data_IF_091597494133
#
_entry.id   IF_091597494133
#
_cell.length_a   1.000
_cell.length_b   1.000
_cell.length_c   1.000
_cell.angle_alpha   90.00
_cell.angle_beta   90.00
_cell.angle_gamma   90.00
#
_symmetry.space_group_name_H-M   'P 1'
#
loop_
_entity.id
_entity.type
_entity.pdbx_description
1 polymer ?
#
# COMPACT_ATOMS: atom_id res chain seq x y z
N UNK A 1 22.40 23.36 -14.71
CA UNK A 1 22.27 24.22 -15.48
C UNK A 1 20.77 24.57 -15.77
N UNK A 2 19.77 25.15 -15.73
CA UNK A 2 18.39 25.13 -16.09
C UNK A 2 18.27 25.72 -17.78
N UNK A 3 17.42 24.97 -18.73
CA UNK A 3 16.98 24.96 -19.90
C UNK A 3 15.59 25.92 -19.83
N UNK A 4 15.66 27.44 -19.81
CA UNK A 4 14.22 28.51 -19.74
C UNK A 4 13.56 27.82 -20.88
N UNK A 5 12.18 27.41 -20.29
CA UNK A 5 11.33 26.77 -22.09
C UNK A 5 10.40 27.77 -21.81
N UNK A 6 10.42 29.05 -21.55
CA UNK A 6 9.66 30.54 -21.35
C UNK A 6 8.68 29.75 -20.67
N UNK A 7 7.35 30.98 -21.18
CA UNK A 7 6.05 30.66 -20.64
C UNK A 7 4.99 29.90 -21.80
N UNK A 8 4.67 29.06 -21.93
CA UNK A 8 3.83 28.04 -22.68
C UNK A 8 2.64 28.01 -22.01
N UNK A 9 1.32 28.06 -23.25
CA UNK A 9 0.23 27.75 -23.01
C UNK A 9 0.23 25.81 -21.80
N UNK A 10 -1.09 26.05 -21.42
CA UNK A 10 -1.82 25.39 -20.46
C UNK A 10 -1.46 23.86 -21.72
N UNK A 11 -0.61 22.71 -20.98
CA UNK A 11 -1.17 21.53 -21.70
C UNK A 11 0.23 20.72 -21.57
N UNK A 12 0.33 19.26 -22.00
CA UNK A 12 1.36 18.32 -21.93
C UNK A 12 2.63 18.69 -23.37
N UNK A 13 4.05 18.76 -22.80
CA UNK A 13 4.39 19.02 -23.60
C UNK A 13 5.92 17.62 -23.69
N UNK A 14 6.02 17.69 -25.19
CA UNK A 14 7.62 16.71 -25.14
C UNK A 14 8.48 17.89 -25.49
N UNK A 15 9.79 18.13 -24.59
CA UNK A 15 10.96 18.42 -24.25
C UNK A 15 12.04 17.67 -24.92
N UNK A 16 12.65 18.29 -25.85
CA UNK A 16 13.76 17.64 -26.34
C UNK A 16 14.90 18.19 -27.23
N UNK A 17 16.11 18.24 -25.76
CA UNK A 17 17.52 18.58 -26.49
C UNK A 17 18.81 17.86 -26.69
N UNK A 18 19.26 18.54 -27.82
CA UNK A 18 20.08 17.93 -28.86
C UNK A 18 21.28 19.18 -28.65
N UNK A 19 22.85 18.34 -28.35
CA UNK A 19 24.08 18.84 -28.33
C UNK A 19 24.59 17.89 -29.25
N UNK A 20 25.08 18.26 -30.73
CA UNK A 20 26.25 17.46 -31.60
C UNK A 20 25.67 15.98 -31.76
N UNK A 21 25.74 15.08 -31.23
CA UNK A 21 24.83 13.91 -31.88
C UNK A 21 24.39 13.13 -30.36
N UNK A 22 24.10 13.97 -29.41
CA UNK A 22 23.46 13.34 -28.18
C UNK A 22 21.75 14.48 -28.08
N UNK A 23 21.10 13.20 -27.26
CA UNK A 23 19.90 13.78 -27.30
C UNK A 23 18.79 13.09 -26.47
N UNK A 24 18.51 13.92 -25.64
CA UNK A 24 17.53 13.64 -24.19
C UNK A 24 16.24 14.50 -24.51
N UNK A 25 14.99 13.67 -23.98
CA UNK A 25 13.75 14.02 -24.22
C UNK A 25 13.33 13.95 -22.75
N UNK A 26 12.39 14.64 -22.64
CA UNK A 26 11.25 14.93 -21.22
C UNK A 26 9.89 15.37 -21.17
N UNK A 27 9.07 14.79 -20.71
CA UNK A 27 7.55 15.23 -20.78
C UNK A 27 7.58 16.28 -20.09
N UNK A 28 7.29 17.61 -20.12
CA UNK A 28 6.67 18.71 -18.93
C UNK A 28 4.97 19.24 -19.03
N UNK A 29 4.64 18.90 -17.88
CA UNK A 29 3.41 19.25 -17.43
C UNK A 29 2.90 21.00 -17.24
N UNK A 30 2.16 21.73 -17.70
CA UNK A 30 2.24 22.93 -17.78
C UNK A 30 0.66 23.07 -17.77
N UNK A 31 0.73 23.46 -16.66
CA UNK A 31 -0.74 23.39 -15.61
C UNK A 31 -1.02 24.60 -14.38
N UNK A 32 -2.04 25.82 -14.55
CA UNK A 32 -1.83 26.24 -12.73
C UNK A 32 -2.91 25.59 -12.09
N UNK A 33 -3.39 24.32 -11.83
CA UNK A 33 -4.48 23.29 -11.21
C UNK A 33 -2.94 22.56 -10.18
N UNK A 34 -3.33 21.96 -9.47
CA UNK A 34 -2.84 21.06 -8.44
C UNK A 34 -3.78 20.26 -8.46
N UNK A 35 -3.71 18.60 -8.13
CA UNK A 35 -4.52 17.59 -7.38
C UNK A 35 -4.22 16.80 -5.83
N UNK A 36 -4.64 17.05 -5.02
CA UNK A 36 -4.57 16.56 -3.82
C UNK A 36 -5.08 15.46 -3.76
N UNK A 37 -4.97 14.48 -3.07
CA UNK A 37 -5.70 13.15 -3.51
C UNK A 37 -5.53 12.60 -2.11
N UNK A 38 -6.48 11.48 -1.72
CA UNK A 38 -6.64 10.45 -0.46
C UNK A 38 -7.35 9.23 -0.81
N UNK A 39 -6.61 8.25 -1.31
CA UNK A 39 -7.00 6.81 -1.31
C UNK A 39 -7.31 6.15 -0.16
N UNK A 40 -8.52 5.01 -0.36
CA UNK A 40 -8.49 3.84 0.71
C UNK A 40 -8.34 2.73 -0.40
N UNK A 41 -8.38 1.28 0.57
CA UNK A 41 -8.65 0.39 -0.21
C UNK A 41 -10.02 0.31 -1.65
N UNK A 42 -10.82 1.33 -1.58
CA UNK A 42 -12.03 1.17 -2.63
C UNK A 42 -12.52 2.42 -3.03
N UNK A 43 -11.19 3.48 -2.81
CA UNK A 43 -11.88 4.41 -3.05
C UNK A 43 -10.85 6.05 -2.89
N UNK A 44 -11.15 6.94 -4.11
CA UNK A 44 -10.24 8.03 -4.13
C UNK A 44 -10.74 8.91 -3.83
N UNK A 45 -10.67 9.84 -3.31
CA UNK A 45 -10.96 11.19 -3.31
C UNK A 45 -9.56 12.33 -3.75
N UNK A 46 -10.27 13.15 -4.79
CA UNK A 46 -9.33 13.82 -5.46
C UNK A 46 -10.18 15.22 -4.66
N UNK A 47 -9.10 16.72 -4.64
CA UNK A 47 -9.72 17.66 -4.53
C UNK A 47 -8.53 18.87 -5.29
N UNK A 48 -8.67 19.15 -6.74
CA UNK A 48 -8.18 20.27 -7.39
C UNK A 48 -8.37 21.77 -7.03
N UNK A 49 -6.93 22.62 -6.96
CA UNK A 49 -6.76 24.03 -6.44
C UNK A 49 -6.18 24.51 -7.54
N UNK A 50 -5.98 25.86 -7.12
CA UNK A 50 -5.10 26.48 -8.31
C UNK A 50 -3.84 26.58 -7.65
N UNK A 51 -2.43 26.41 -8.35
CA UNK A 51 -1.12 27.02 -7.36
C UNK A 51 -1.12 27.90 -6.60
N UNK A 52 -1.74 29.55 -7.07
CA UNK A 52 -1.02 30.33 -6.93
C UNK A 52 -1.86 30.83 -5.50
N UNK A 53 -3.47 30.52 -5.85
CA UNK A 53 -4.44 31.32 -4.38
C UNK A 53 -5.08 30.20 -3.59
N UNK A 54 -4.86 28.75 -4.22
CA UNK A 54 -5.61 27.36 -3.48
C UNK A 54 -6.85 27.52 -3.56
N UNK A 55 -7.51 28.68 -4.47
CA UNK A 55 -9.07 28.61 -5.00
C UNK A 55 -9.48 26.96 -5.51
N UNK A 56 -10.39 26.61 -5.58
CA UNK A 56 -10.99 25.30 -6.15
C UNK A 56 -11.14 25.73 -7.54
N UNK A 57 -10.75 24.04 -9.04
CA UNK A 57 -11.11 24.26 -9.88
C UNK A 57 -11.79 23.57 -10.19
N UNK A 58 -12.72 23.83 -10.59
CA UNK A 58 -14.26 22.75 -11.02
C UNK A 58 -14.14 22.36 -12.57
N UNK A 59 -14.71 21.59 -12.59
CA UNK A 59 -14.60 20.84 -14.03
C UNK A 59 -13.53 20.49 -14.68
N UNK A 60 -12.65 19.99 -14.21
CA UNK A 60 -11.17 19.08 -14.45
C UNK A 60 -11.59 17.69 -14.38
N UNK A 61 -10.97 17.34 -15.49
CA UNK A 61 -11.36 16.26 -16.02
C UNK A 61 -10.00 15.20 -15.27
N UNK A 62 -10.24 13.85 -14.61
CA UNK A 62 -9.63 13.13 -14.10
C UNK A 62 -9.66 11.54 -14.31
N UNK A 63 -8.54 11.12 -14.37
CA UNK A 63 -8.39 9.84 -14.96
C UNK A 63 -7.37 9.05 -13.62
N UNK A 64 -8.22 8.19 -13.33
CA UNK A 64 -7.17 7.19 -12.12
C UNK A 64 -6.83 5.97 -12.57
N UNK A 65 -5.50 5.66 -12.70
CA UNK A 65 -5.10 4.62 -13.50
C UNK A 65 -4.02 4.22 -12.73
N UNK A 66 -3.54 2.58 -12.89
CA UNK A 66 -2.65 1.76 -12.23
C UNK A 66 -0.93 1.98 -13.50
N UNK A 67 -1.33 2.70 -14.22
CA UNK A 67 -0.15 2.52 -15.30
C UNK A 67 -0.56 1.40 -16.84
N UNK A 68 -1.18 0.48 -16.43
CA UNK A 68 -1.63 -0.67 -17.52
C UNK A 68 -3.06 -0.23 -18.19
N UNK A 69 -4.26 0.67 -17.66
CA UNK A 69 -5.06 1.11 -17.56
C UNK A 69 -5.75 1.89 -17.42
N UNK A 70 -7.23 3.35 -17.63
CA UNK A 70 -7.99 3.68 -17.04
C UNK A 70 -8.70 3.06 -16.17
N UNK A 71 -8.44 2.61 -14.58
CA UNK A 71 -9.69 1.97 -13.78
C UNK A 71 -10.57 2.99 -13.82
N UNK A 72 -11.13 3.99 -13.70
CA UNK A 72 -11.83 4.75 -13.86
C UNK A 72 -11.51 6.30 -13.53
N UNK A 73 -12.48 7.48 -14.22
CA UNK A 73 -12.45 8.70 -14.37
C UNK A 73 -14.05 9.42 -13.88
N UNK A 74 -13.72 11.02 -14.38
CA UNK A 74 -15.05 12.09 -13.38
C UNK A 74 -14.56 12.99 -13.53
N UNK A 75 -15.24 14.19 -13.63
CA UNK A 75 -14.70 15.42 -13.96
C UNK A 75 -15.24 15.95 -11.69
N UNK A 76 -14.19 16.69 -11.43
CA UNK A 76 -14.59 17.49 -10.69
C UNK A 76 -15.60 18.45 -9.89
N UNK A 77 -16.66 18.37 -9.45
CA UNK A 77 -17.50 19.59 -9.09
C UNK A 77 -16.65 20.80 -8.99
N UNK A 78 -17.87 21.66 -8.51
CA UNK A 78 -17.80 22.91 -8.18
C UNK A 78 -16.73 23.07 -6.91
N UNK A 79 -17.20 22.47 -6.52
CA UNK A 79 -16.03 22.48 -4.92
C UNK A 79 -14.68 22.22 -5.47
N UNK A 80 -13.80 21.61 -6.36
CA UNK A 80 -12.93 21.51 -7.21
C UNK A 80 -12.61 19.75 -6.64
N UNK A 81 -13.88 19.29 -6.27
CA UNK A 81 -13.90 17.82 -5.32
C UNK A 81 -14.44 16.62 -6.83
N UNK A 82 -13.68 15.42 -6.27
CA UNK A 82 -14.14 14.08 -6.91
C UNK A 82 -14.14 13.14 -6.31
N UNK A 83 -14.90 12.38 -6.23
CA UNK A 83 -14.76 11.19 -5.83
C UNK A 83 -15.10 9.94 -6.55
N UNK A 84 -14.04 8.70 -6.67
CA UNK A 84 -14.02 7.99 -7.70
C UNK A 84 -14.24 6.59 -6.59
N UNK A 85 -14.97 5.34 -7.35
CA UNK A 85 -15.21 4.09 -6.51
C UNK A 85 -14.27 2.71 -7.57
N UNK A 86 -13.27 2.51 -6.64
CA UNK A 86 -12.57 1.32 -7.61
C UNK A 86 -11.73 0.89 -6.25
N UNK A 87 -11.25 -0.34 -6.76
CA UNK A 87 -9.86 -1.19 -5.92
C UNK A 87 -8.79 -0.44 -5.81
N UNK A 88 -8.11 -0.10 -4.94
CA UNK A 88 -7.12 0.71 -5.09
C UNK A 88 -5.65 -0.54 -5.41
N UNK A 89 -4.76 -0.01 -5.93
CA UNK A 89 -3.59 -1.16 -6.18
C UNK A 89 -2.62 -0.24 -4.84
N UNK A 90 -1.54 -0.93 -4.81
CA UNK A 90 0.02 0.14 -4.09
C UNK A 90 0.21 1.12 -4.88
N UNK A 91 0.06 0.98 -6.26
CA UNK A 91 0.75 2.07 -6.91
C UNK A 91 -0.48 2.64 -7.95
N UNK A 92 -1.06 4.28 -7.66
CA UNK A 92 -1.83 4.55 -8.93
C UNK A 92 -1.39 5.84 -8.81
N UNK A 93 -1.80 6.37 -10.48
CA UNK A 93 -1.42 7.83 -10.93
C UNK A 93 -3.19 8.57 -11.06
N UNK A 94 -2.81 10.02 -10.43
CA UNK A 94 -4.04 10.81 -11.71
C UNK A 94 -3.71 11.11 -12.48
N UNK A 95 -4.25 11.23 -13.30
CA UNK A 95 -4.32 12.31 -14.79
C UNK A 95 -4.70 13.44 -14.64
N UNK A 96 -5.15 14.58 -14.91
CA UNK A 96 -5.72 15.65 -14.63
C UNK A 96 -5.63 16.23 -16.37
N UNK A 97 -5.97 17.09 -16.46
CA UNK A 97 -6.28 18.29 -17.38
C UNK A 97 -8.00 19.19 -17.05
N UNK A 98 -7.45 20.37 -16.43
CA UNK A 98 -8.14 21.80 -16.55
C UNK A 98 -8.87 22.25 -17.52
N UNK A 99 -9.81 22.96 -16.96
CA UNK A 99 -10.52 23.71 -18.21
C UNK A 99 -10.02 24.24 -19.13
N UNK A 100 -8.80 25.24 -18.30
CA UNK A 100 -8.16 25.52 -19.12
C UNK A 100 -7.06 25.04 -20.08
N UNK A 101 -6.91 23.88 -20.18
CA UNK A 101 -6.13 22.73 -20.75
C UNK A 101 -4.87 22.60 -20.39
N UNK A 102 -4.85 22.79 -19.38
CA UNK A 102 -3.67 22.41 -18.57
C UNK A 102 -3.55 21.02 -17.67
N UNK A 103 -2.07 20.34 -17.71
CA UNK A 103 -2.19 19.26 -17.93
C UNK A 103 -1.33 18.37 -16.59
N UNK A 104 -1.71 18.06 -15.54
CA UNK A 104 -0.92 17.36 -14.07
C UNK A 104 -0.98 16.05 -13.83
N UNK A 105 -0.29 15.70 -12.71
CA UNK A 105 -0.67 14.43 -12.49
C UNK A 105 0.06 14.39 -10.69
N UNK A 106 -0.78 13.40 -10.08
CA UNK A 106 -0.65 13.32 -8.84
C UNK A 106 -0.01 11.82 -8.68
N UNK A 107 0.77 11.65 -7.56
CA UNK A 107 0.93 10.20 -7.58
C UNK A 107 0.31 9.59 -6.50
N UNK A 108 -0.52 8.63 -6.49
CA UNK A 108 -1.13 7.87 -5.38
C UNK A 108 -0.31 6.52 -4.48
N UNK A 109 -0.33 5.92 -3.54
CA UNK A 109 0.30 5.24 -2.72
C UNK A 109 -0.68 4.79 -1.82
N UNK A 110 -1.23 3.81 -2.22
CA UNK A 110 -1.85 3.02 -0.71
C UNK A 110 -1.41 1.98 -0.64
N UNK A 111 -1.20 2.16 1.05
CA UNK A 111 -0.79 0.71 1.70
C UNK A 111 -1.59 0.90 3.15
N UNK A 112 -1.78 -0.85 2.97
CA UNK A 112 -2.76 -2.00 4.01
C UNK A 112 -2.43 -1.06 5.24
N UNK A 113 -1.44 -0.57 5.98
CA UNK A 113 -0.87 -0.31 6.91
C UNK A 113 -2.41 0.68 7.62
N UNK A 114 -3.17 1.22 7.08
CA UNK A 114 -4.05 2.24 7.45
C UNK A 114 -5.47 1.39 8.02
N UNK A 115 -5.44 -0.25 6.92
CA UNK A 115 -6.89 -0.91 7.73
C UNK A 115 -6.47 -2.19 8.90
N UNK A 116 -7.33 -1.27 9.62
CA UNK A 116 -7.67 -1.40 11.37
C UNK A 116 -8.41 -2.98 11.12
N UNK A 117 -7.23 -3.89 11.11
CA UNK A 117 -7.65 -5.35 11.48
C UNK A 117 -6.93 -6.14 12.23
N UNK A 118 -7.28 -7.33 12.96
CA UNK A 118 -6.70 -8.11 14.02
C UNK A 118 -5.25 -8.31 13.63
N UNK A 119 -4.32 -7.93 14.18
CA UNK A 119 -2.68 -8.24 13.76
C UNK A 119 -2.59 -9.58 15.09
N UNK A 120 -1.43 -10.47 14.38
CA UNK A 120 -0.95 -11.53 15.51
C UNK A 120 0.77 -11.54 15.03
N UNK A 121 1.22 -11.56 16.38
CA UNK A 121 2.74 -11.30 16.38
C UNK A 121 2.79 -12.52 17.41
N UNK A 122 3.91 -13.26 16.15
CA UNK A 122 4.41 -14.67 16.43
C UNK A 122 5.86 -14.05 16.87
N UNK A 123 6.63 -14.64 17.94
CA UNK A 123 8.14 -14.91 18.00
C UNK A 123 8.45 -16.21 18.59
N UNK A 124 9.38 -16.20 18.47
CA UNK A 124 9.98 -17.58 19.26
C UNK A 124 11.12 -17.60 20.08
N UNK A 125 11.41 -18.13 20.76
CA UNK A 125 12.48 -18.01 22.14
C UNK A 125 13.86 -17.48 21.76
N UNK A 126 14.38 -17.88 20.36
CA UNK A 126 15.39 -17.62 20.49
C UNK A 126 15.22 -17.43 18.82
N UNK A 127 16.09 -16.59 18.03
CA UNK A 127 16.36 -15.83 16.63
C UNK A 127 16.83 -16.99 15.74
N UNK A 128 17.42 -18.01 16.00
CA UNK A 128 18.17 -19.47 15.23
C UNK A 128 18.18 -20.57 16.18
N UNK A 129 17.90 -21.69 15.70
CA UNK A 129 17.72 -22.71 15.65
C UNK A 129 18.68 -23.91 14.98
N UNK A 130 19.26 -25.25 15.66
CA UNK A 130 19.63 -26.07 14.60
C UNK A 130 18.64 -27.75 14.58
N UNK A 131 18.88 -28.34 13.85
CA UNK A 131 18.21 -29.67 13.78
C UNK A 131 18.59 -29.86 15.55
N UNK A 132 17.11 -30.71 15.59
CA UNK A 132 16.82 -31.09 16.39
C UNK A 132 16.41 -30.69 17.61
N UNK A 133 16.32 -29.16 17.50
CA UNK A 133 16.13 -28.26 18.85
C UNK A 133 14.52 -28.24 18.86
N UNK A 134 14.22 -27.55 20.01
CA UNK A 134 12.73 -27.30 20.46
C UNK A 134 12.77 -25.90 20.45
N UNK A 135 12.01 -25.58 19.82
CA UNK A 135 11.10 -24.42 19.34
C UNK A 135 10.21 -23.97 20.16
N UNK A 136 10.20 -23.05 21.23
CA UNK A 136 8.88 -22.48 21.50
C UNK A 136 8.43 -21.21 20.99
N UNK A 137 7.34 -21.21 21.05
CA UNK A 137 6.35 -20.26 20.27
C UNK A 137 5.31 -19.46 21.32
N UNK A 138 5.41 -18.06 21.09
CA UNK A 138 4.56 -16.90 21.59
C UNK A 138 3.94 -16.44 20.76
N UNK A 139 2.25 -15.98 20.64
CA UNK A 139 1.88 -15.08 20.06
C UNK A 139 0.83 -14.56 20.38
N UNK A 140 0.99 -13.09 20.12
CA UNK A 140 0.18 -12.42 21.03
C UNK A 140 -0.68 -11.33 19.65
N UNK A 141 -2.43 -11.07 20.31
CA UNK A 141 -2.68 -10.61 19.17
C UNK A 141 -3.52 -9.20 20.03
N UNK A 142 -3.60 -8.24 18.93
CA UNK A 142 -4.71 -7.14 19.01
C UNK A 142 -5.49 -6.82 17.58
N UNK A 143 -6.73 -6.71 17.94
CA UNK A 143 -7.62 -5.81 17.31
C UNK A 143 -7.38 -4.32 17.18
N UNK A 144 -6.76 -3.38 15.89
CA UNK A 144 -7.17 -2.44 15.76
C UNK A 144 -8.45 -1.77 15.70
N UNK A 145 -8.57 -0.44 15.54
CA UNK A 145 -9.75 0.14 15.77
C UNK A 145 -9.53 1.04 14.73
N UNK A 146 -8.64 2.20 15.14
CA UNK A 146 -7.53 3.12 14.47
C UNK A 146 -6.28 2.90 15.08
N UNK A 147 -5.40 4.41 14.40
CA UNK A 147 -3.85 3.72 14.64
C UNK A 147 -3.85 4.22 16.45
N UNK A 148 -4.39 4.79 17.09
CA UNK A 148 -4.25 5.02 18.22
C UNK A 148 -5.08 3.98 19.72
N UNK A 149 -5.97 3.77 18.78
CA UNK A 149 -6.81 2.42 19.81
C UNK A 149 -6.94 1.18 19.14
N UNK A 150 -6.79 0.43 20.20
CA UNK A 150 -7.24 -1.15 19.84
C UNK A 150 -7.83 -1.95 20.86
N UNK A 151 -8.26 -3.35 20.50
CA UNK A 151 -9.12 -4.09 21.42
C UNK A 151 -8.34 -5.47 21.52
N UNK A 152 -8.13 -5.90 23.18
CA UNK A 152 -7.67 -7.19 23.00
C UNK A 152 -8.67 -8.35 21.77
N UNK A 153 -7.73 -9.35 21.20
CA UNK A 153 -8.88 -9.91 20.40
C UNK A 153 -9.94 -11.39 20.95
N UNK A 154 -10.50 -11.84 20.25
CA UNK A 154 -11.09 -12.76 20.55
C UNK A 154 -10.74 -13.98 21.05
N UNK A 155 -10.95 -14.53 22.56
CA UNK A 155 -10.36 -15.65 22.90
C UNK A 155 -10.72 -17.24 21.72
N UNK A 156 -10.05 -17.76 21.30
CA UNK A 156 -10.38 -18.76 20.06
C UNK A 156 -8.86 -19.72 19.85
N UNK A 157 -9.48 -20.70 19.46
CA UNK A 157 -8.41 -22.11 18.75
C UNK A 157 -7.77 -21.67 17.49
N UNK A 158 -6.83 -21.56 17.43
CA UNK A 158 -5.65 -21.19 16.26
C UNK A 158 -4.63 -22.67 16.49
N UNK A 159 -4.75 -22.77 14.41
CA UNK A 159 -3.77 -23.72 14.04
C UNK A 159 -2.15 -22.97 13.45
N UNK A 160 -1.30 -23.15 14.43
CA UNK A 160 0.08 -22.84 13.29
C UNK A 160 0.98 -23.84 13.07
N UNK A 161 0.75 -23.52 11.56
CA UNK A 161 1.59 -24.51 10.78
C UNK A 161 3.35 -23.91 10.34
N UNK A 162 4.48 -24.61 10.81
CA UNK A 162 5.17 -24.42 10.51
C UNK A 162 5.62 -25.11 8.91
N UNK A 163 6.23 -24.61 8.08
CA UNK A 163 6.89 -24.97 6.95
C UNK A 163 8.71 -24.86 7.10
N UNK A 164 8.82 -25.50 6.72
CA UNK A 164 10.49 -25.61 6.33
C UNK A 164 11.06 -24.87 4.82
N UNK A 165 12.33 -24.42 5.08
CA UNK A 165 12.78 -24.07 3.91
C UNK A 165 12.71 -24.09 2.23
N UNK A 166 11.90 -25.31 2.39
CA UNK A 166 11.54 -25.49 1.28
C UNK A 166 9.72 -25.21 1.10
N UNK A 167 9.74 -24.36 1.69
CA UNK A 167 7.83 -24.61 2.02
C UNK A 167 7.03 -26.32 2.10
N UNK A 168 7.49 -27.17 2.05
CA UNK A 168 6.81 -27.87 2.77
C UNK A 168 6.36 -28.09 4.06
N UNK A 169 5.25 -28.89 4.69
CA UNK A 169 4.32 -27.96 5.51
C UNK A 169 5.28 -29.77 6.16
N UNK A 170 5.90 -29.10 8.09
CA UNK A 170 6.57 -29.93 8.56
C UNK A 170 5.38 -30.33 10.09
N UNK A 171 4.61 -29.61 10.92
CA UNK A 171 4.16 -29.87 11.86
C UNK A 171 2.64 -28.63 11.63
N UNK A 172 1.38 -28.79 12.05
CA UNK A 172 0.53 -28.37 12.34
C UNK A 172 0.47 -28.27 14.19
N UNK A 173 0.41 -27.42 15.13
CA UNK A 173 0.31 -27.34 16.39
C UNK A 173 -0.70 -26.64 16.80
N UNK A 174 -1.67 -27.19 17.47
CA UNK A 174 -3.19 -26.36 18.11
C UNK A 174 -2.26 -25.70 18.93
N UNK A 175 -3.18 -24.50 19.28
CA UNK A 175 -3.21 -23.17 20.31
C UNK A 175 -4.45 -22.82 20.29
N UNK A 176 -4.22 -22.36 21.48
CA UNK A 176 -5.43 -21.69 22.10
C UNK A 176 -4.79 -20.31 22.64
N UNK A 177 -5.57 -19.21 21.80
CA UNK A 177 -5.37 -18.25 22.10
C UNK A 177 -6.09 -17.13 22.93
N UNK A 178 -5.89 -16.59 23.90
CA UNK A 178 -6.28 -15.93 25.09
C UNK A 178 -6.47 -14.57 24.62
N UNK A 179 -7.62 -13.78 24.81
CA UNK A 179 -7.71 -12.50 24.41
C UNK A 179 -6.84 -11.36 24.88
N UNK A 180 -6.16 -11.49 26.09
CA UNK A 180 -4.92 -10.15 27.02
C UNK A 180 -3.74 -11.53 27.22
N UNK A 181 -3.42 -12.60 26.98
CA UNK A 181 -2.37 -13.35 27.27
C UNK A 181 -1.85 -13.74 26.08
N UNK A 182 -2.75 -13.53 24.72
CA UNK A 182 -2.11 -14.58 23.63
C UNK A 182 -2.19 -15.85 23.91
N UNK A 183 -1.48 -16.61 23.30
CA UNK A 183 -1.21 -18.17 23.11
C UNK A 183 0.18 -18.56 23.35
N UNK A 184 0.43 -19.97 23.38
CA UNK A 184 1.65 -20.38 23.55
C UNK A 184 1.78 -21.29 23.22
N UNK A 185 2.81 -22.22 22.67
CA UNK A 185 2.71 -23.85 22.08
C UNK A 185 4.27 -24.14 21.52
N UNK A 186 4.93 -25.28 21.29
CA UNK A 186 5.80 -25.77 20.78
C UNK A 186 6.10 -26.93 20.45
N UNK A 187 7.12 -27.09 19.41
CA UNK A 187 7.41 -27.94 18.28
C UNK A 187 9.01 -28.05 18.02
N UNK A 188 9.35 -29.22 17.89
CA UNK A 188 10.52 -29.63 17.85
C UNK A 188 10.76 -29.88 16.02
N UNK A 189 12.05 -28.93 15.42
CA UNK A 189 12.88 -29.73 14.23
C UNK A 189 13.28 -31.37 14.06
N UNK A 190 13.09 -31.80 13.02
CA UNK A 190 13.47 -32.69 12.88
C UNK A 190 15.26 -32.91 13.12
N UNK A 191 15.93 -33.99 13.39
CA UNK A 191 17.00 -34.22 13.32
C UNK A 191 17.63 -34.27 11.87
N UNK A 192 16.73 -34.36 11.04
CA UNK A 192 17.80 -34.02 9.55
C UNK A 192 16.75 -32.45 8.70
N UNK A 193 16.83 -31.55 9.99
CA UNK A 193 16.51 -30.52 9.50
C UNK A 193 16.98 -29.77 8.64
N UNK A 194 16.56 -29.13 7.18
CA UNK A 194 17.22 -28.24 6.11
C UNK A 194 17.87 -27.03 6.71
N UNK A 195 18.73 -26.47 6.28
CA UNK A 195 19.26 -24.98 6.74
C UNK A 195 18.36 -24.41 5.60
N UNK A 196 18.14 -22.91 6.38
CA UNK A 196 17.58 -21.99 5.81
C UNK A 196 15.93 -21.17 6.16
N UNK A 197 15.69 -20.46 5.86
CA UNK A 197 14.43 -19.70 6.87
C UNK A 197 13.16 -20.77 6.57
N UNK A 198 12.82 -20.38 8.25
CA UNK A 198 11.38 -21.58 8.24
C UNK A 198 10.20 -20.55 8.52
N UNK A 199 9.13 -20.88 8.47
CA UNK A 199 7.80 -20.08 8.33
C UNK A 199 6.88 -20.77 8.88
N UNK A 200 6.29 -19.47 10.02
CA UNK A 200 5.48 -20.10 10.94
C UNK A 200 3.91 -19.75 10.60
N UNK A 201 3.01 -19.84 10.17
CA UNK A 201 1.84 -19.32 9.85
C UNK A 201 1.02 -19.40 10.84
N UNK A 202 0.02 -19.00 11.44
CA UNK A 202 -1.44 -18.83 12.35
C UNK A 202 -2.60 -18.56 11.65
N UNK A 203 -3.50 -19.59 11.20
CA UNK A 203 -4.96 -19.41 11.17
C UNK A 203 -5.76 -19.48 12.19
N UNK A 204 -6.74 -18.43 12.61
CA UNK A 204 -7.13 -17.38 13.58
C UNK A 204 -8.64 -16.99 12.94
N UNK A 205 -9.94 -17.94 13.68
CA UNK A 205 -10.79 -17.36 13.01
C UNK A 205 -11.42 -17.55 11.03
N UNK A 206 -10.79 -18.07 10.84
CA UNK A 206 -11.07 -18.17 9.42
C UNK A 206 -10.49 -16.81 8.48
N UNK A 207 -8.99 -16.07 9.13
CA UNK A 207 -8.34 -15.49 8.64
C UNK A 207 -7.36 -16.15 9.05
#
# INVERSE_FOLDING_TARGET
IYIPLGQQEPGLYLVEAMVGGYRATTVVFVSDTVALSKVSGKELLVWTAGKKQGEAKPGSEILWTDGLDVMTRGVTDDSGTLQLQHISPERSYILGKDAEGGVFVSENFFYESEIYNTRLYIFTDRPLYRAGDRVDVKVIGREFHDPLHSSPIVSAPAKLSVLDANGSLLQTVNVTLDARNGGQGSFRLPENAVAGGYELRLAYRNQ
#
